data_IF_216798042743
#
_entry.id   IF_216798042743
#
_cell.length_a   1.000
_cell.length_b   1.000
_cell.length_c   1.000
_cell.angle_alpha   90.00
_cell.angle_beta   90.00
_cell.angle_gamma   90.00
#
_symmetry.space_group_name_H-M   'P 1'
#
loop_
_entity.id
_entity.type
_entity.pdbx_description
1 polymer ?
#
# COMPACT_ATOMS: atom_id res chain seq x y z
N UNK A 1 -5.19 -3.74 4.17
CA UNK A 1 -6.50 -3.23 4.68
C UNK A 1 -6.60 -4.18 6.22
N UNK A 2 -6.35 -4.90 6.08
CA UNK A 2 -6.44 -5.73 7.86
C UNK A 2 -6.22 -4.24 9.13
N UNK A 3 -5.39 -3.72 8.69
CA UNK A 3 -4.88 -3.28 9.78
C UNK A 3 -5.68 -1.57 10.19
N UNK A 4 -6.41 -1.06 9.23
CA UNK A 4 -7.38 0.19 9.24
C UNK A 4 -9.14 -0.54 10.07
N UNK A 5 -9.12 -1.90 9.98
CA UNK A 5 -10.60 -1.73 10.45
C UNK A 5 -10.41 -2.56 12.14
N UNK A 6 -8.96 -2.97 12.08
CA UNK A 6 -8.53 -3.80 13.17
C UNK A 6 -8.22 -2.67 14.73
N UNK A 7 -7.88 -1.45 14.53
CA UNK A 7 -7.65 -0.50 15.33
C UNK A 7 -8.59 0.62 15.40
N UNK A 8 -9.23 1.39 14.24
CA UNK A 8 -10.15 2.25 14.57
C UNK A 8 -12.09 1.94 13.92
N UNK A 9 -11.93 0.65 13.63
CA UNK A 9 -13.20 0.15 12.78
C UNK A 9 -13.94 0.72 11.87
N UNK A 10 -12.91 1.60 10.85
CA UNK A 10 -13.73 2.01 9.74
C UNK A 10 -12.39 2.65 8.84
N UNK A 11 -12.25 2.24 7.92
CA UNK A 11 -11.64 2.13 6.71
C UNK A 11 -11.13 3.95 6.52
N UNK A 12 -12.23 4.30 6.09
CA UNK A 12 -12.20 6.24 6.42
C UNK A 12 -11.31 6.77 7.02
N UNK A 13 -10.87 5.92 8.25
CA UNK A 13 -9.95 6.48 9.45
C UNK A 13 -8.31 6.78 9.25
N UNK A 14 -8.20 6.63 7.89
CA UNK A 14 -6.84 6.67 7.27
C UNK A 14 -6.93 7.73 6.59
N UNK A 15 -5.48 8.69 6.98
CA UNK A 15 -4.68 9.82 6.27
C UNK A 15 -3.13 9.27 5.27
N UNK A 16 -3.69 9.13 4.26
CA UNK A 16 -2.51 8.77 3.40
C UNK A 16 -2.05 9.94 2.75
N UNK A 17 -0.62 10.14 2.89
CA UNK A 17 0.20 11.34 2.40
C UNK A 17 1.42 10.62 1.18
N UNK A 18 1.24 10.79 0.30
CA UNK A 18 2.55 10.63 -0.66
C UNK A 18 3.86 11.23 -0.87
N UNK A 19 4.69 11.35 -0.23
CA UNK A 19 6.01 12.10 0.19
C UNK A 19 6.44 12.03 -1.47
N UNK A 20 6.07 11.47 -2.73
CA UNK A 20 6.96 12.07 -3.79
C UNK A 20 5.92 13.19 -3.98
N UNK A 21 4.94 13.70 -3.90
CA UNK A 21 4.03 15.00 -4.18
C UNK A 21 4.88 16.51 -3.19
N UNK A 22 5.83 15.94 -1.94
CA UNK A 22 6.96 17.12 -0.84
C UNK A 22 8.15 17.05 -1.25
N UNK A 23 8.81 16.53 -2.38
CA UNK A 23 10.37 16.47 -3.20
C UNK A 23 10.64 17.98 -2.50
N UNK A 24 9.81 18.71 -2.89
CA UNK A 24 10.34 20.52 -3.06
C UNK A 24 10.36 21.37 -1.77
N UNK A 25 11.16 22.35 -1.77
CA UNK A 25 10.92 22.95 -0.12
C UNK A 25 9.59 23.45 -0.16
N UNK A 26 9.38 24.53 -1.20
CA UNK A 26 7.98 24.98 -1.10
C UNK A 26 6.15 24.00 -1.10
N UNK A 27 6.92 22.68 -1.18
CA UNK A 27 5.19 21.96 -1.15
C UNK A 27 5.46 21.34 0.59
N UNK A 28 6.50 21.71 1.45
CA UNK A 28 6.00 21.45 2.58
C UNK A 28 5.36 22.29 3.55
N UNK A 29 5.30 23.55 2.92
CA UNK A 29 4.01 24.44 3.74
C UNK A 29 2.50 23.91 3.45
N UNK A 30 2.42 23.36 2.53
CA UNK A 30 1.10 22.16 1.82
C UNK A 30 0.77 21.45 3.60
N UNK A 31 1.57 20.90 3.99
CA UNK A 31 1.64 19.79 5.30
C UNK A 31 1.13 20.54 6.25
N UNK A 32 1.06 21.74 6.39
CA UNK A 32 1.28 22.43 7.49
C UNK A 32 0.20 24.06 7.10
N UNK A 33 0.33 24.51 6.50
CA UNK A 33 -0.68 25.14 5.84
C UNK A 33 0.31 26.75 5.42
N UNK A 34 -0.15 27.03 4.29
CA UNK A 34 0.71 28.38 3.82
C UNK A 34 0.79 29.21 4.82
N UNK A 35 2.02 30.02 4.80
CA UNK A 35 1.70 31.34 5.65
C UNK A 35 1.34 32.16 5.40
N UNK A 36 0.66 33.47 6.41
CA UNK A 36 -0.43 34.66 5.92
C UNK A 36 0.37 35.42 4.74
N UNK A 37 -0.68 35.75 4.37
CA UNK A 37 -0.65 36.06 2.69
C UNK A 37 -0.06 35.28 1.80
N UNK A 38 -0.33 34.28 1.57
CA UNK A 38 0.02 33.35 0.65
C UNK A 38 -0.93 32.65 -0.04
N UNK A 39 -1.06 32.31 -1.23
CA UNK A 39 -2.31 31.66 -1.67
C UNK A 39 -2.21 29.85 -1.06
N UNK A 40 -3.14 29.96 -0.53
CA UNK A 40 -3.75 28.46 0.08
C UNK A 40 -3.62 28.53 1.57
N UNK A 41 -3.82 29.90 2.53
CA UNK A 41 -3.61 30.07 3.83
C UNK A 41 -4.95 29.57 4.26
N UNK A 42 -6.05 29.84 3.90
CA UNK A 42 -7.35 30.03 4.41
C UNK A 42 -7.62 28.18 4.13
N UNK A 43 -6.96 27.50 3.41
CA UNK A 43 -7.04 26.02 3.59
C UNK A 43 -6.75 25.26 4.32
N UNK A 44 -5.50 25.94 5.19
CA UNK A 44 -4.95 24.99 6.26
C UNK A 44 -3.71 24.26 5.32
N UNK A 45 -3.37 23.30 6.56
CA UNK A 45 -2.57 22.29 6.17
C UNK A 45 -2.97 20.97 5.63
N UNK A 46 -2.68 20.26 4.90
CA UNK A 46 -3.39 18.89 4.13
C UNK A 46 -3.11 17.88 5.78
N UNK A 47 -2.26 17.79 6.12
CA UNK A 47 -1.66 17.05 7.42
C UNK A 47 -2.57 17.50 8.28
N UNK A 48 -2.26 18.67 9.05
CA UNK A 48 -3.19 19.51 10.32
C UNK A 48 -4.28 19.41 9.76
N UNK A 49 -5.41 19.89 8.93
CA UNK A 49 -6.62 20.05 8.85
C UNK A 49 -7.22 18.10 8.64
N UNK A 50 -6.51 17.24 8.24
CA UNK A 50 -6.78 15.78 8.24
C UNK A 50 -6.72 15.58 10.02
N UNK A 51 -5.85 15.51 10.46
CA UNK A 51 -5.88 15.15 11.59
C UNK A 51 -6.79 15.92 13.11
N UNK A 52 -6.76 17.11 12.36
CA UNK A 52 -7.81 18.17 13.28
C UNK A 52 -9.41 17.44 13.21
N UNK A 53 -9.59 17.10 12.17
CA UNK A 53 -11.23 16.64 11.69
C UNK A 53 -10.82 14.97 12.26
N UNK A 54 -10.19 14.09 12.16
CA UNK A 54 -10.11 12.96 12.44
C UNK A 54 -9.00 12.70 13.42
N UNK A 55 -8.76 12.88 14.82
CA UNK A 55 -8.05 12.93 15.59
C UNK A 55 -7.48 10.85 16.02
N UNK A 56 -8.49 10.53 16.19
CA UNK A 56 -8.56 8.94 15.98
C UNK A 56 -7.97 8.59 14.47
N UNK A 57 -6.85 8.54 14.15
CA UNK A 57 -6.53 8.20 12.61
C UNK A 57 -5.41 6.97 12.54
N UNK A 58 -5.30 6.69 11.57
CA UNK A 58 -3.87 6.49 10.88
C UNK A 58 -2.94 7.20 10.00
N UNK A 59 -2.27 7.85 10.17
CA UNK A 59 -1.50 8.60 9.04
C UNK A 59 -0.18 8.18 8.72
N UNK A 60 -0.66 7.58 7.17
CA UNK A 60 0.43 6.51 6.48
C UNK A 60 1.25 8.23 5.30
N UNK A 61 2.62 7.99 5.57
CA UNK A 61 3.65 8.96 5.26
C UNK A 61 3.98 7.42 4.08
N UNK A 62 3.67 8.09 2.77
CA UNK A 62 3.97 6.49 1.86
C UNK A 62 5.38 7.18 1.26
N UNK A 63 6.75 6.24 0.83
CA UNK A 63 7.59 6.26 0.04
C UNK A 63 8.53 7.87 1.13
N UNK A 64 8.49 7.56 1.77
CA UNK A 64 9.48 8.67 3.11
C UNK A 64 10.50 9.20 2.59
N UNK A 65 11.32 8.23 2.05
CA UNK A 65 12.68 8.73 1.54
C UNK A 65 12.77 9.89 -0.25
N UNK A 66 11.51 10.30 -0.53
CA UNK A 66 11.65 11.12 -1.28
C UNK A 66 11.04 12.43 -0.84
N UNK A 67 10.85 12.76 0.44
CA UNK A 67 10.49 13.92 1.16
C UNK A 67 11.25 15.20 1.26
N UNK A 68 11.13 16.40 0.91
CA UNK A 68 12.52 17.27 1.02
C UNK A 68 12.74 17.12 2.77
N UNK A 69 13.96 17.51 2.67
CA UNK A 69 14.12 17.35 4.51
C UNK A 69 13.94 17.88 5.63
N UNK A 70 13.14 18.52 5.20
CA UNK A 70 12.23 19.71 5.82
C UNK A 70 11.02 19.29 6.42
N UNK A 71 10.50 18.73 5.54
CA UNK A 71 9.55 17.52 5.94
C UNK A 71 9.61 16.70 6.93
N UNK A 72 10.85 16.08 7.39
CA UNK A 72 11.58 15.35 8.62
C UNK A 72 11.30 16.61 9.97
N UNK A 73 11.38 17.54 9.70
CA UNK A 73 11.76 18.62 11.18
C UNK A 73 10.12 18.72 11.10
N UNK A 74 9.22 18.67 11.00
CA UNK A 74 7.85 18.57 10.95
C UNK A 74 7.56 17.07 11.43
N UNK A 75 7.89 16.11 10.94
CA UNK A 75 7.85 14.49 11.38
C UNK A 75 8.00 14.64 13.04
N UNK A 76 9.72 15.16 13.02
CA UNK A 76 10.20 15.23 14.67
C UNK A 76 9.14 15.81 15.16
N UNK A 77 8.69 17.09 14.87
CA UNK A 77 8.03 17.63 16.10
C UNK A 77 6.67 16.83 16.44
N UNK A 78 6.42 16.61 15.60
CA UNK A 78 5.30 15.07 15.46
C UNK A 78 5.23 14.11 16.64
N UNK A 79 6.70 13.51 16.28
CA UNK A 79 6.98 12.33 17.30
C UNK A 79 7.31 12.53 18.41
N UNK A 80 8.10 14.04 18.71
CA UNK A 80 8.32 14.19 19.79
C UNK A 80 7.21 14.74 20.79
N UNK A 81 7.14 15.68 20.29
CA UNK A 81 5.89 16.77 21.35
C UNK A 81 4.31 15.87 21.08
N UNK A 82 4.03 15.01 19.87
CA UNK A 82 2.89 14.68 19.78
C UNK A 82 1.54 15.62 19.44
N UNK A 83 2.02 16.72 18.88
CA UNK A 83 1.77 17.76 18.71
C UNK A 83 2.43 18.75 17.22
N UNK A 84 1.35 19.33 16.43
CA UNK A 84 2.31 20.47 15.91
C UNK A 84 1.21 21.82 16.04
N UNK A 85 1.93 22.95 15.32
CA UNK A 85 1.05 24.33 15.11
C UNK A 85 0.98 24.75 14.04
N UNK A 86 -0.39 24.88 13.23
CA UNK A 86 -0.37 25.34 11.71
C UNK A 86 0.02 26.32 11.31
N UNK A 87 -0.14 26.75 10.08
CA UNK A 87 0.08 28.10 10.03
C UNK A 87 -0.68 29.08 10.49
N UNK A 88 -1.99 28.60 10.97
CA UNK A 88 -2.97 29.74 11.67
C UNK A 88 -2.75 29.84 13.30
N UNK A 89 -2.00 29.52 13.78
CA UNK A 89 -1.71 29.47 15.30
C UNK A 89 -2.36 28.54 15.75
N UNK A 90 -2.82 27.10 15.24
CA UNK A 90 -3.85 26.44 15.93
C UNK A 90 -2.93 24.94 16.24
N UNK A 91 -2.71 24.43 17.22
CA UNK A 91 -2.19 23.18 18.13
C UNK A 91 -3.09 22.11 17.51
N UNK A 92 -2.69 21.62 16.56
CA UNK A 92 -3.10 20.04 16.13
C UNK A 92 -2.42 18.86 17.27
N UNK A 93 -3.22 17.88 17.84
CA UNK A 93 -2.93 16.98 18.68
C UNK A 93 -2.52 15.66 18.11
N UNK A 94 -1.61 15.26 17.89
CA UNK A 94 -1.85 13.72 16.91
C UNK A 94 -1.21 12.49 18.45
N UNK A 95 -1.40 12.92 19.26
CA UNK A 95 -1.35 11.77 20.42
C UNK A 95 -2.19 10.25 20.04
N UNK A 96 -2.69 10.56 19.65
CA UNK A 96 -4.24 9.37 19.34
C UNK A 96 -3.88 8.68 18.06
N UNK A 97 -2.81 9.53 16.78
CA UNK A 97 -2.81 8.69 15.63
C UNK A 97 -1.73 7.80 15.51
N UNK A 98 -1.75 6.62 15.22
CA UNK A 98 -0.96 5.53 14.42
C UNK A 98 -0.07 6.38 13.75
N UNK A 99 1.05 6.56 13.25
CA UNK A 99 2.27 7.03 12.21
C UNK A 99 2.41 5.77 11.53
N UNK A 100 2.28 5.79 10.69
CA UNK A 100 3.17 4.85 9.69
C UNK A 100 3.89 5.25 9.05
N UNK A 101 5.02 4.88 8.52
CA UNK A 101 6.53 5.40 6.96
C UNK A 101 6.74 4.33 6.26
N UNK A 102 6.48 4.32 4.76
CA UNK A 102 6.83 3.18 4.53
C UNK A 102 8.19 3.82 3.68
N UNK A 103 8.99 3.12 2.88
CA UNK A 103 10.19 3.28 2.00
C UNK A 103 10.44 1.89 1.45
N UNK A 104 10.82 2.20 0.07
CA UNK A 104 11.81 1.08 -0.59
C UNK A 104 13.08 1.23 -0.61
N UNK A 105 13.83 2.02 0.56
CA UNK A 105 15.10 1.79 0.61
C UNK A 105 15.03 0.08 1.26
N UNK A 106 16.48 -0.37 0.50
CA UNK A 106 17.29 -2.04 0.68
C UNK A 106 16.47 -3.04 0.08
N UNK A 107 15.21 -2.36 -0.55
CA UNK A 107 14.96 -3.37 -1.27
C UNK A 107 15.53 -4.32 -1.82
N UNK A 108 16.63 -4.02 -2.72
CA UNK A 108 17.32 -5.00 -3.48
C UNK A 108 18.33 -5.76 -2.50
N UNK A 109 18.69 -4.82 -1.08
CA UNK A 109 19.20 -5.78 -0.20
C UNK A 109 18.32 -6.94 0.20
N UNK A 110 17.19 -6.41 0.63
CA UNK A 110 16.37 -7.57 0.98
C UNK A 110 15.87 -9.12 -0.03
N UNK A 111 15.61 -8.40 -1.60
CA UNK A 111 15.33 -9.46 -2.28
C UNK A 111 16.90 -10.12 -2.98
N UNK A 112 17.91 -9.76 -2.61
CA UNK A 112 19.02 -10.38 -3.14
C UNK A 112 19.26 -11.47 -1.96
N UNK A 113 19.14 -11.14 -0.66
CA UNK A 113 19.34 -11.87 0.79
C UNK A 113 18.35 -12.60 0.48
N UNK A 114 16.79 -12.85 0.02
CA UNK A 114 15.88 -13.79 -0.02
C UNK A 114 15.87 -14.63 -0.88
N UNK A 115 16.25 -14.54 -2.30
CA UNK A 115 16.44 -15.32 -3.33
C UNK A 115 17.97 -16.03 -3.17
N UNK A 116 18.96 -15.84 -2.34
CA UNK A 116 20.13 -16.81 -1.78
C UNK A 116 19.26 -17.70 -0.56
N UNK A 117 19.22 -17.16 0.05
CA UNK A 117 17.92 -18.20 1.69
C UNK A 117 17.12 -18.78 0.63
N UNK A 118 16.22 -18.69 0.23
CA UNK A 118 14.85 -19.85 -0.34
C UNK A 118 15.82 -20.99 -1.46
N UNK A 119 17.25 -21.39 -1.59
CA UNK A 119 17.89 -22.16 -2.00
C UNK A 119 18.11 -23.22 -0.59
N UNK A 120 18.37 -22.26 1.25
CA UNK A 120 18.52 -22.86 1.74
C UNK A 120 17.30 -23.28 2.88
N UNK A 121 16.15 -22.76 2.07
CA UNK A 121 14.57 -23.43 2.73
C UNK A 121 14.18 -22.05 3.56
N UNK A 122 15.03 -21.47 4.09
CA UNK A 122 14.99 -20.11 4.74
C UNK A 122 14.17 -19.10 3.94
N UNK A 123 13.11 -18.59 4.89
CA UNK A 123 12.15 -17.19 4.71
C UNK A 123 12.63 -16.04 5.29
N UNK A 124 13.79 -16.04 6.41
CA UNK A 124 13.71 -14.62 7.38
C UNK A 124 15.34 -14.19 7.06
N UNK A 125 14.94 -12.69 6.68
CA UNK A 125 15.99 -11.83 6.47
C UNK A 125 17.66 -11.82 7.09
N UNK A 126 19.33 -12.22 6.79
CA UNK A 126 19.52 -12.81 7.37
C UNK A 126 20.23 -11.39 8.21
N UNK A 127 21.12 -11.89 9.54
CA UNK A 127 21.58 -10.17 10.43
C UNK A 127 22.37 -9.76 9.29
N UNK A 128 23.07 -10.09 8.54
CA UNK A 128 23.97 -9.05 7.94
C UNK A 128 23.54 -8.45 6.68
N UNK A 129 21.81 -8.86 6.28
CA UNK A 129 20.96 -8.27 5.35
C UNK A 129 20.81 -6.92 6.42
N UNK A 130 19.69 -7.46 7.49
CA UNK A 130 19.56 -6.33 8.16
C UNK A 130 20.44 -5.63 8.78
N UNK A 131 21.67 -5.88 9.07
CA UNK A 131 23.24 -4.95 9.40
C UNK A 131 23.00 -3.54 8.14
N UNK A 132 23.05 -4.03 7.23
CA UNK A 132 23.37 -3.37 5.69
C UNK A 132 22.24 -2.55 5.48
N UNK A 133 20.96 -2.92 5.81
CA UNK A 133 19.57 -2.03 5.07
C UNK A 133 19.83 -1.01 6.81
N UNK A 134 20.04 -1.19 8.06
CA UNK A 134 20.59 -0.17 8.78
C UNK A 134 21.32 0.81 8.62
N UNK A 135 22.74 0.65 8.26
CA UNK A 135 23.78 1.13 7.48
C UNK A 135 23.12 2.26 6.30
N UNK A 136 22.27 1.59 6.07
CA UNK A 136 21.71 2.55 4.79
C UNK A 136 20.34 3.33 5.35
N UNK A 137 19.92 3.01 6.05
CA UNK A 137 18.79 3.96 7.12
C UNK A 137 19.29 5.16 7.94
N UNK A 138 20.82 4.69 8.15
CA UNK A 138 21.67 5.83 9.01
C UNK A 138 22.24 6.42 8.08
N UNK A 139 22.27 6.11 7.01
CA UNK A 139 23.17 7.08 6.03
C UNK A 139 22.12 8.16 5.31
N UNK A 140 20.91 7.56 5.40
CA UNK A 140 19.56 8.61 4.87
C UNK A 140 18.63 9.43 5.44
N UNK A 141 18.65 8.81 7.06
CA UNK A 141 17.89 9.53 7.92
C UNK A 141 18.72 10.15 9.00
N UNK A 142 18.41 11.24 9.54
CA UNK A 142 18.95 11.81 11.14
C UNK A 142 19.14 10.27 11.64
N UNK A 143 20.22 10.20 12.78
CA UNK A 143 19.86 9.48 13.97
C UNK A 143 18.77 9.89 15.07
N UNK A 144 18.41 11.44 15.13
CA UNK A 144 17.67 11.50 15.92
C UNK A 144 16.23 11.37 15.57
N UNK A 145 16.09 11.43 13.88
CA UNK A 145 14.57 10.87 13.59
C UNK A 145 14.76 9.51 13.39
N UNK A 146 15.67 8.60 13.55
CA UNK A 146 15.84 6.85 13.58
C UNK A 146 15.18 6.79 14.95
N UNK A 147 15.67 6.99 15.80
CA UNK A 147 15.69 7.07 17.28
C UNK A 147 14.30 7.45 17.60
N UNK A 148 13.56 8.29 16.89
CA UNK A 148 11.78 8.47 17.56
C UNK A 148 10.63 7.44 16.95
N UNK A 149 11.65 6.43 15.91
CA UNK A 149 10.76 5.10 15.54
C UNK A 149 10.33 4.28 16.85
N UNK A 150 9.17 3.76 17.01
CA UNK A 150 9.06 2.67 17.90
C UNK A 150 9.49 1.63 17.51
N UNK A 151 9.31 0.97 16.51
CA UNK A 151 9.42 -0.37 15.42
C UNK A 151 9.97 0.17 13.74
N UNK A 152 10.98 -0.61 13.57
CA UNK A 152 11.00 -0.83 11.95
C UNK A 152 10.69 -2.09 11.30
N UNK A 153 10.04 -2.35 10.69
CA UNK A 153 9.37 -3.47 10.02
C UNK A 153 9.53 -4.16 8.90
N UNK A 154 10.61 -5.04 8.44
CA UNK A 154 11.05 -4.98 7.15
C UNK A 154 10.05 -6.37 6.62
N UNK A 155 9.61 -5.89 6.17
CA UNK A 155 8.67 -6.33 4.36
C UNK A 155 9.59 -7.60 3.66
N UNK A 156 9.29 -9.26 3.93
CA UNK A 156 9.30 -10.05 3.41
C UNK A 156 9.00 -10.30 1.63
N UNK A 157 9.23 -11.17 0.29
CA UNK A 157 8.57 -11.09 -1.11
C UNK A 157 7.38 -11.93 0.10
N UNK A 158 6.38 -12.08 -1.18
CA UNK A 158 5.59 -12.79 -0.50
C UNK A 158 5.69 -14.14 -1.17
N UNK A 159 5.76 -14.90 -0.27
CA UNK A 159 5.67 -16.57 -0.68
C UNK A 159 4.25 -16.61 -1.45
N UNK A 160 4.55 -18.05 -2.66
CA UNK A 160 3.55 -18.41 -3.36
C UNK A 160 2.05 -18.58 -3.15
N UNK A 161 1.90 -19.24 -1.39
CA UNK A 161 0.38 -19.31 -0.75
C UNK A 161 0.18 -18.04 -0.08
N UNK A 162 0.69 -17.14 0.09
CA UNK A 162 0.55 -15.80 0.31
C UNK A 162 -0.06 -15.04 -1.05
N UNK A 163 0.87 -15.17 -2.23
CA UNK A 163 0.07 -14.70 -3.32
C UNK A 163 -1.31 -15.15 -4.39
N UNK A 164 -1.47 -16.26 -3.57
CA UNK A 164 -2.12 -17.12 -3.94
C UNK A 164 -3.65 -16.35 -3.07
N UNK A 165 -3.67 -16.55 -1.92
CA UNK A 165 -4.56 -15.62 -0.97
C UNK A 165 -5.38 -13.96 -1.25
N UNK A 166 -3.73 -13.43 -2.28
CA UNK A 166 -3.92 -12.57 -2.66
C UNK A 166 -5.09 -12.32 -4.08
N UNK A 167 -4.63 -13.24 -4.78
CA UNK A 167 -5.74 -13.58 -5.93
C UNK A 167 -7.37 -14.09 -5.62
N UNK A 168 -7.17 -14.66 -4.44
CA UNK A 168 -8.30 -15.09 -3.94
C UNK A 168 -9.03 -14.19 -3.66
N UNK A 169 -8.76 -13.18 -3.18
CA UNK A 169 -9.07 -11.33 -2.33
C UNK A 169 -9.64 -10.86 -3.92
N UNK A 170 -8.78 -10.79 -4.94
CA UNK A 170 -8.66 -9.71 -5.87
C UNK A 170 -10.36 -10.44 -6.59
N UNK A 171 -10.30 -11.87 -6.55
CA UNK A 171 -11.54 -12.35 -7.35
C UNK A 171 -12.52 -12.52 -6.33
N UNK A 172 -12.51 -12.23 -5.15
CA UNK A 172 -13.80 -12.02 -4.25
C UNK A 172 -14.47 -10.87 -4.85
N UNK A 173 -13.64 -9.66 -4.63
CA UNK A 173 -14.15 -8.10 -5.38
C UNK A 173 -14.55 -8.63 -6.75
N UNK A 174 -14.37 -9.22 -7.17
CA UNK A 174 -14.61 -9.57 -9.13
C UNK A 174 -16.22 -10.33 -8.67
N UNK A 175 -16.38 -10.84 -7.87
CA UNK A 175 -17.47 -12.01 -7.58
C UNK A 175 -18.64 -10.93 -7.25
N UNK A 176 -18.16 -9.96 -5.64
CA UNK A 176 -18.99 -9.00 -5.87
C UNK A 176 -20.08 -8.31 -6.64
N UNK A 177 -18.75 -7.73 -7.56
CA UNK A 177 -19.60 -6.72 -8.16
C UNK A 177 -20.18 -7.49 -9.78
N UNK A 178 -19.74 -8.65 -9.62
CA UNK A 178 -20.67 -9.65 -10.88
C UNK A 178 -22.16 -9.82 -10.39
N UNK A 179 -22.15 -10.42 -8.86
CA UNK A 179 -23.59 -10.73 -8.52
C UNK A 179 -24.64 -9.27 -8.29
N UNK A 180 -23.43 -8.41 -7.65
CA UNK A 180 -24.51 -7.15 -7.49
C UNK A 180 -24.98 -6.44 -8.65
N UNK A 181 -23.86 -6.68 -10.05
CA UNK A 181 -24.26 -5.78 -11.26
C UNK A 181 -24.85 -6.69 -12.17
N UNK A 182 -25.32 -7.75 -12.16
CA UNK A 182 -25.43 -8.63 -13.51
C UNK A 182 -26.52 -9.82 -12.55
N UNK A 183 -26.37 -10.51 -11.48
CA UNK A 183 -26.61 -11.61 -10.72
C UNK A 183 -26.13 -13.10 -11.32
N UNK A 184 -24.81 -12.84 -12.06
CA UNK A 184 -23.80 -13.83 -12.22
C UNK A 184 -22.86 -14.42 -11.21
N UNK A 185 -22.90 -15.21 -10.98
CA UNK A 185 -22.16 -16.16 -9.98
C UNK A 185 -20.59 -16.19 -11.11
N UNK A 186 -19.85 -16.25 -10.39
CA UNK A 186 -17.86 -16.41 -11.26
C UNK A 186 -17.49 -18.13 -9.71
N UNK A 187 -17.10 -18.81 -10.69
CA UNK A 187 -15.68 -20.12 -10.20
C UNK A 187 -14.96 -19.47 -11.49
N UNK A 188 -13.82 -20.11 -10.38
CA UNK A 188 -12.58 -19.93 -11.02
C UNK A 188 -11.96 -21.09 -10.09
N UNK A 189 -11.32 -21.90 -11.26
CA UNK A 189 -10.53 -23.39 -10.99
C UNK A 189 -8.97 -23.08 -10.56
N UNK A 190 -8.49 -24.02 -9.61
CA UNK A 190 -7.10 -23.91 -9.33
C UNK A 190 -6.41 -23.93 -9.91
N UNK A 191 -6.41 -24.56 -11.19
CA UNK A 191 -5.23 -24.47 -12.62
C UNK A 191 -5.48 -23.18 -13.36
N UNK A 192 -6.35 -22.14 -13.00
CA UNK A 192 -6.68 -20.92 -13.64
C UNK A 192 -6.26 -19.49 -12.56
N UNK A 193 -6.18 -20.28 -11.62
CA UNK A 193 -5.09 -19.23 -10.22
C UNK A 193 -3.69 -19.29 -10.09
N UNK A 194 -3.12 -20.63 -10.48
CA UNK A 194 -2.14 -21.08 -10.41
C UNK A 194 -1.16 -20.53 -11.67
N UNK A 195 -2.35 -20.36 -12.84
CA UNK A 195 -1.96 -19.77 -14.37
C UNK A 195 -1.96 -18.23 -13.68
N UNK A 196 -3.10 -17.42 -13.22
CA UNK A 196 -2.76 -16.08 -12.79
C UNK A 196 -1.61 -15.85 -12.06
N UNK A 197 -1.13 -16.55 -11.14
CA UNK A 197 -0.09 -16.57 -10.68
C UNK A 197 1.47 -16.64 -10.93
N UNK A 198 1.43 -17.74 -11.72
CA UNK A 198 3.11 -18.24 -12.43
C UNK A 198 3.13 -16.68 -13.75
N UNK A 199 1.71 -16.59 -13.86
CA UNK A 199 2.19 -15.52 -15.23
C UNK A 199 1.97 -13.87 -15.01
N UNK A 200 1.53 -13.80 -13.83
CA UNK A 200 1.46 -12.12 -13.45
C UNK A 200 2.26 -11.78 -11.97
N UNK A 201 2.83 -12.48 -11.42
CA UNK A 201 4.24 -12.70 -9.95
C UNK A 201 5.27 -12.22 -10.85
N UNK A 202 5.72 -10.95 -10.49
CA UNK A 202 6.77 -10.49 -9.89
C UNK A 202 8.07 -10.44 -9.17
N UNK A 203 9.11 -10.58 -8.86
CA UNK A 203 9.75 -10.85 -7.40
C UNK A 203 10.13 -9.15 -7.32
N UNK A 204 10.27 -8.61 -8.29
CA UNK A 204 10.35 -7.16 -7.92
C UNK A 204 9.01 -6.38 -7.83
N UNK A 205 8.35 -6.71 -8.41
CA UNK A 205 6.90 -5.45 -8.41
C UNK A 205 6.13 -6.65 -7.43
N UNK A 206 6.50 -7.65 -7.08
CA UNK A 206 5.38 -8.31 -6.02
C UNK A 206 4.13 -9.06 -6.32
N UNK A 207 3.24 -8.42 -5.74
CA UNK A 207 1.36 -9.24 -6.31
C UNK A 207 0.77 -7.56 -7.24
N UNK A 208 1.66 -6.32 -7.50
CA UNK A 208 1.26 -5.38 -8.54
C UNK A 208 0.42 -6.06 -9.42
N UNK A 209 1.24 -6.57 -10.21
CA UNK A 209 0.71 -7.13 -11.67
C UNK A 209 -0.54 -8.12 -11.40
N UNK A 210 -0.57 -8.38 -10.58
CA UNK A 210 -1.81 -9.81 -10.20
C UNK A 210 -3.09 -9.02 -10.70
N UNK A 211 -3.23 -7.66 -10.30
CA UNK A 211 -4.90 -6.76 -10.16
C UNK A 211 -4.70 -6.79 -11.98
N UNK A 212 -3.50 -6.04 -12.38
CA UNK A 212 -3.65 -5.73 -13.67
C UNK A 212 -3.71 -7.24 -14.67
N UNK A 213 -3.09 -8.17 -14.23
CA UNK A 213 -3.46 -9.60 -15.09
C UNK A 213 -5.04 -9.81 -14.90
N UNK A 214 -5.57 -9.70 -13.66
CA UNK A 214 -6.75 -10.02 -13.20
C UNK A 214 -7.79 -9.24 -14.53
N UNK A 215 -7.65 -8.09 -14.57
CA UNK A 215 -8.52 -6.90 -15.55
C UNK A 215 -8.63 -7.47 -16.37
N UNK A 216 -7.30 -7.33 -17.36
CA UNK A 216 -7.04 -7.42 -18.46
C UNK A 216 -7.12 -8.81 -19.36
N UNK A 217 -7.07 -9.93 -18.67
CA UNK A 217 -7.44 -11.24 -18.68
C UNK A 217 -8.50 -11.52 -18.12
N UNK A 218 -9.11 -11.61 -16.87
CA UNK A 218 -10.35 -12.46 -16.39
C UNK A 218 -11.23 -11.80 -16.84
N UNK A 219 -11.58 -10.24 -16.42
CA UNK A 219 -12.28 -9.33 -16.58
C UNK A 219 -12.68 -9.03 -17.81
N UNK A 220 -11.92 -9.16 -18.74
CA UNK A 220 -11.74 -9.25 -20.13
C UNK A 220 -12.14 -10.18 -21.04
N UNK A 221 -12.32 -11.66 -20.47
CA UNK A 221 -12.77 -12.48 -20.87
C UNK A 221 -14.39 -12.70 -20.41
N UNK A 222 -14.93 -12.48 -19.22
CA UNK A 222 -15.83 -12.27 -19.27
C UNK A 222 -16.75 -11.44 -19.72
N UNK A 223 -16.50 -10.61 -19.56
CA UNK A 223 -17.21 -8.89 -20.43
C UNK A 223 -17.51 -8.93 -21.88
N UNK A 224 -16.61 -9.95 -22.33
CA UNK A 224 -17.03 -10.53 -24.08
C UNK A 224 -17.98 -11.74 -24.02
N UNK A 225 -18.14 -12.09 -23.09
CA UNK A 225 -18.63 -13.34 -22.81
C UNK A 225 -20.53 -12.73 -22.37
N UNK A 226 -20.35 -11.52 -21.40
CA UNK A 226 -21.79 -11.09 -21.49
C UNK A 226 -21.91 -10.49 -22.82
N UNK A 227 -21.25 -9.87 -23.06
CA UNK A 227 -21.57 -9.10 -24.34
C UNK A 227 -22.27 -9.82 -25.71
N UNK A 228 -21.69 -11.21 -25.51
CA UNK A 228 -22.06 -12.06 -26.88
C UNK A 228 -23.28 -12.46 -26.40
N UNK A 229 -23.83 -12.59 -25.10
CA UNK A 229 -25.23 -13.08 -25.08
C UNK A 229 -25.45 -14.47 -24.26
N UNK A 230 -24.20 -15.17 -24.33
CA UNK A 230 -23.83 -16.50 -24.04
C UNK A 230 -24.55 -16.76 -23.10
N UNK A 231 -25.02 -15.95 -21.55
CA UNK A 231 -25.20 -16.36 -20.43
C UNK A 231 -26.53 -15.59 -20.10
N UNK A 232 -27.69 -16.28 -19.08
CA UNK A 232 -28.69 -15.75 -18.54
C UNK A 232 -28.38 -15.44 -17.22
N UNK A 233 -29.10 -14.88 -17.05
CA UNK A 233 -29.38 -14.03 -15.31
C UNK A 233 -29.33 -15.43 -14.40
N UNK A 234 -28.39 -15.17 -13.30
CA UNK A 234 -28.36 -16.31 -12.34
C UNK A 234 -27.33 -17.27 -12.58
N UNK A 235 -26.58 -17.45 -14.06
CA UNK A 235 -25.41 -19.01 -14.44
C UNK A 235 -24.33 -18.52 -14.04
N UNK A 236 -24.05 -19.58 -13.44
CA UNK A 236 -22.24 -19.49 -13.17
C UNK A 236 -21.05 -19.34 -14.41
N UNK A 237 -20.73 -18.77 -14.33
CA UNK A 237 -18.94 -18.62 -15.15
C UNK A 237 -17.85 -19.21 -14.69
N UNK A 238 -17.48 -19.80 -15.38
CA UNK A 238 -16.47 -20.94 -14.70
C UNK A 238 -15.06 -20.74 -15.63
N UNK A 239 -14.26 -19.73 -15.30
CA UNK A 239 -12.75 -19.29 -15.49
C UNK A 239 -11.96 -20.69 -15.60
N UNK A 240 -11.58 -21.06 -16.82
CA UNK A 240 -10.54 -22.51 -16.36
C UNK A 240 -9.56 -21.91 -17.48
N UNK A 241 -8.41 -23.28 -17.04
CA UNK A 241 -7.08 -23.08 -17.85
C UNK A 241 -7.11 -24.04 -18.53
N UNK A 242 -6.82 -23.94 -20.16
CA UNK A 242 -7.04 -25.40 -20.95
C UNK A 242 -5.63 -25.72 -21.31
N UNK A 243 -4.16 -24.95 -20.92
CA UNK A 243 -3.26 -25.24 -21.04
C UNK A 243 -2.51 -24.55 -22.14
N UNK A 244 -3.09 -23.61 -22.61
CA UNK A 244 -3.00 -22.23 -23.40
C UNK A 244 -3.48 -20.89 -22.88
N UNK A 245 -4.22 -21.26 -21.99
CA UNK A 245 -4.48 -19.56 -21.79
C UNK A 245 -5.69 -20.12 -20.92
N UNK A 246 -6.26 -18.94 -20.45
CA UNK A 246 -7.67 -18.72 -19.74
C UNK A 246 -8.90 -18.85 -20.53
N UNK A 247 -9.93 -19.66 -20.13
CA UNK A 247 -11.14 -19.89 -21.03
C UNK A 247 -12.34 -19.99 -20.22
N UNK A 248 -13.51 -19.58 -20.63
CA UNK A 248 -14.60 -19.70 -19.68
C UNK A 248 -15.57 -20.92 -20.24
N UNK A 249 -16.43 -21.66 -19.08
CA UNK A 249 -16.81 -22.61 -19.26
C UNK A 249 -18.25 -22.55 -18.79
#
# INVERSE_FOLDING_TARGET
MLFRSALFDDERNMVRIDMTEYMEKFSVSRLIGAPPGYVGYEEGGQLTEAVRRKPYSVVLFDEVEKAHPDVFNILLQVLDDGRITDSQGRTVDFKNTVIILTSNLGSDIILNDLEQRRAEGSNELSEDARKQIDLLLKSKFRPEFLNRLDEIVYYKSLTKDETRKIVDLQLEDLRKRMDEGKHLKLDVTTAAKDFIIDSSYDSVYGARPIKRFIQSRVETLIAKAIIQGSYTEGATLTVDYDGTGLVLR
#
